data_IF_398957900484
#
_entry.id   IF_398957900484
#
_cell.length_a   1.000
_cell.length_b   1.000
_cell.length_c   1.000
_cell.angle_alpha   90.00
_cell.angle_beta   90.00
_cell.angle_gamma   90.00
#
_symmetry.space_group_name_H-M   'P 1'
#
loop_
_entity.id
_entity.type
_entity.pdbx_description
1 polymer ?
#
# COMPACT_ATOMS: atom_id res chain seq x y z
N UNK A 1 -9.81 -2.24 -5.18
CA UNK A 1 -10.39 -0.82 -5.23
C UNK A 1 -11.08 0.35 -6.47
N UNK A 2 -11.84 0.94 -6.74
CA UNK A 2 -12.35 2.14 -7.58
C UNK A 2 -12.49 3.59 -6.78
N UNK A 3 -11.94 4.43 -7.36
CA UNK A 3 -12.78 5.84 -7.04
C UNK A 3 -13.39 6.34 -6.74
N UNK A 4 -14.92 5.80 -7.16
CA UNK A 4 -16.24 5.51 -6.50
C UNK A 4 -16.41 4.52 -5.22
N UNK A 5 -15.45 3.57 -5.07
CA UNK A 5 -15.98 2.80 -3.73
C UNK A 5 -16.34 4.06 -2.54
N UNK A 6 -17.92 3.30 -2.04
CA UNK A 6 -18.34 4.69 -0.85
C UNK A 6 -18.15 3.78 0.11
N UNK A 7 -18.01 4.10 1.38
CA UNK A 7 -17.43 3.82 2.47
C UNK A 7 -18.82 4.00 3.68
N UNK A 8 -19.28 2.71 4.48
CA UNK A 8 -20.85 3.58 5.12
C UNK A 8 -20.43 4.34 6.07
N UNK A 9 -21.04 4.99 6.79
CA UNK A 9 -20.81 6.17 7.80
C UNK A 9 -20.34 6.25 8.64
N UNK A 10 -20.71 4.98 9.28
CA UNK A 10 -19.56 4.39 10.48
C UNK A 10 -18.68 3.86 10.46
N UNK A 11 -17.97 3.85 9.41
CA UNK A 11 -16.13 3.72 8.66
C UNK A 11 -15.58 4.92 8.92
N UNK A 12 -13.99 4.30 9.45
CA UNK A 12 -13.26 5.70 9.43
C UNK A 12 -13.00 6.19 8.54
N UNK A 13 -12.84 5.13 7.25
CA UNK A 13 -12.08 5.30 5.42
C UNK A 13 -13.40 6.73 5.19
N UNK A 14 -15.02 6.68 5.62
CA UNK A 14 -15.38 7.77 5.40
C UNK A 14 -15.24 8.74 6.50
N UNK A 15 -15.36 8.71 7.72
CA UNK A 15 -15.35 9.63 8.66
C UNK A 15 -14.34 10.57 9.30
N UNK A 16 -13.26 9.86 8.49
CA UNK A 16 -11.86 10.52 9.22
C UNK A 16 -10.96 10.11 7.66
N UNK A 17 -11.57 10.45 6.48
CA UNK A 17 -10.70 10.49 5.49
C UNK A 17 -10.11 11.55 5.41
N UNK A 18 -10.02 12.94 6.13
CA UNK A 18 -9.31 14.18 5.76
C UNK A 18 -9.14 13.85 7.33
N UNK A 19 -9.35 13.39 8.32
CA UNK A 19 -8.64 13.79 9.50
C UNK A 19 -9.55 14.34 10.25
N UNK A 20 -10.36 14.10 10.51
CA UNK A 20 -11.64 15.17 11.36
C UNK A 20 -11.81 14.37 12.66
N UNK A 21 -11.40 13.34 12.76
CA UNK A 21 -11.79 12.97 14.24
C UNK A 21 -9.90 12.19 14.78
N UNK A 22 -9.24 12.26 14.20
CA UNK A 22 -7.74 11.56 14.20
C UNK A 22 -6.86 11.88 13.48
N UNK A 23 -5.27 11.57 13.55
CA UNK A 23 -4.06 11.74 12.37
C UNK A 23 -4.99 11.43 11.59
N UNK A 24 -5.21 12.26 9.98
CA UNK A 24 -5.19 11.79 8.82
C UNK A 24 -4.03 10.70 8.42
N UNK A 25 -3.18 10.65 8.75
CA UNK A 25 -2.23 9.05 8.75
C UNK A 25 -3.02 8.04 8.79
N UNK A 26 -3.55 8.33 10.29
CA UNK A 26 -4.31 6.42 10.37
C UNK A 26 -5.21 6.10 8.81
N UNK A 27 -5.70 7.26 8.03
CA UNK A 27 -6.49 6.59 7.24
C UNK A 27 -5.93 6.87 5.69
N UNK A 28 -5.84 5.75 5.22
CA UNK A 28 -5.32 5.43 3.73
C UNK A 28 -3.32 6.20 3.70
N UNK A 29 -2.72 5.87 4.67
CA UNK A 29 -1.53 6.98 5.18
C UNK A 29 -1.41 8.47 4.82
N UNK A 30 -2.46 9.05 5.31
CA UNK A 30 -2.69 10.81 4.59
C UNK A 30 -3.49 10.81 3.39
N UNK A 31 -2.79 9.88 1.96
CA UNK A 31 -3.00 10.17 0.95
C UNK A 31 -4.83 10.14 0.50
N UNK A 32 -5.19 11.33 -0.28
CA UNK A 32 -7.00 11.56 -0.80
C UNK A 32 -7.03 9.97 -1.46
N UNK A 33 -8.09 9.55 -0.78
CA UNK A 33 -8.55 7.74 -1.26
C UNK A 33 -8.36 7.54 -2.79
N UNK A 34 -9.07 8.84 -4.05
CA UNK A 34 -9.32 8.74 -5.16
C UNK A 34 -7.83 8.50 -6.02
N UNK A 35 -6.98 9.41 -5.41
CA UNK A 35 -4.87 9.85 -5.56
C UNK A 35 -4.74 8.90 -4.93
N UNK A 36 -4.56 8.06 -3.75
CA UNK A 36 -3.80 6.43 -3.65
C UNK A 36 -4.43 5.30 -4.58
N UNK A 37 -5.86 5.46 -5.06
CA UNK A 37 -6.34 4.65 -6.05
C UNK A 37 -5.95 4.95 -7.74
N UNK A 38 -5.17 6.62 -8.02
CA UNK A 38 -4.79 6.63 -9.31
C UNK A 38 -3.39 5.81 -9.05
N UNK A 39 -2.34 6.23 -7.92
CA UNK A 39 -0.94 6.26 -8.04
C UNK A 39 -0.77 4.40 -8.23
N UNK A 40 -1.60 3.43 -7.05
CA UNK A 40 -2.09 2.17 -6.80
C UNK A 40 -2.02 1.85 -8.54
N UNK A 41 -2.64 2.09 -9.61
CA UNK A 41 -3.05 2.13 -10.89
C UNK A 41 -1.98 2.41 -11.57
N UNK A 42 -1.16 3.03 -11.77
CA UNK A 42 -0.04 3.56 -11.95
C UNK A 42 1.18 2.54 -11.87
N UNK A 43 0.80 1.53 -10.62
CA UNK A 43 2.32 0.48 -10.36
C UNK A 43 1.46 -0.71 -11.04
N UNK A 44 0.52 -1.07 -11.62
CA UNK A 44 0.24 -2.79 -12.37
C UNK A 44 1.34 -2.89 -13.07
N UNK A 45 1.58 -1.97 -13.70
CA UNK A 45 2.70 -2.52 -14.94
C UNK A 45 3.64 -2.93 -14.37
N UNK A 46 4.38 -2.49 -13.06
CA UNK A 46 5.31 -2.80 -12.31
C UNK A 46 5.43 -3.90 -11.77
N UNK A 47 4.04 -4.69 -11.94
CA UNK A 47 4.27 -5.83 -10.73
C UNK A 47 4.65 -7.15 -11.51
N UNK A 48 5.61 -7.80 -11.22
CA UNK A 48 7.06 -8.78 -11.88
C UNK A 48 5.49 -10.14 -12.46
N UNK A 49 5.86 -10.87 -13.07
CA UNK A 49 5.29 -11.88 -13.80
C UNK A 49 4.81 -12.83 -12.44
N UNK A 50 3.69 -13.21 -12.08
CA UNK A 50 3.99 -14.10 -10.90
C UNK A 50 3.54 -13.84 -9.65
N UNK A 51 3.70 -12.52 -9.96
CA UNK A 51 2.72 -11.77 -8.67
C UNK A 51 1.66 -10.89 -8.80
N UNK A 52 1.08 -10.65 -7.60
CA UNK A 52 0.11 -9.39 -7.52
C UNK A 52 0.25 -8.48 -6.77
N UNK A 53 -0.29 -7.51 -6.95
CA UNK A 53 0.28 -6.20 -6.15
C UNK A 53 0.75 -6.19 -4.93
N UNK A 54 -0.79 -7.05 -3.94
CA UNK A 54 -0.01 -7.11 -2.61
C UNK A 54 0.94 -8.17 -2.60
N UNK A 55 1.77 -9.07 -2.95
CA UNK A 55 2.89 -9.79 -3.26
C UNK A 55 3.40 -8.69 -3.39
N UNK A 56 4.21 -7.80 -4.65
CA UNK A 56 4.96 -6.96 -4.69
C UNK A 56 4.91 -6.05 -3.58
N UNK A 57 3.81 -5.55 -3.25
CA UNK A 57 3.98 -4.23 -1.87
C UNK A 57 4.44 -5.09 -0.49
N UNK A 58 4.10 -6.23 -0.14
CA UNK A 58 4.75 -7.07 0.90
C UNK A 58 6.22 -7.77 0.81
N UNK A 59 6.72 -7.86 -0.35
CA UNK A 59 7.80 -8.10 -0.53
C UNK A 59 8.94 -7.08 -0.55
N UNK A 60 8.68 -5.58 -1.11
CA UNK A 60 9.34 -4.53 -0.91
C UNK A 60 9.50 -3.80 0.03
N UNK A 61 8.45 -4.22 1.29
CA UNK A 61 8.42 -3.93 2.24
C UNK A 61 9.74 -5.01 3.11
N UNK A 62 9.76 -6.65 3.31
CA UNK A 62 10.42 -7.24 3.57
C UNK A 62 11.78 -7.32 3.02
N UNK A 63 12.14 -6.26 1.73
CA UNK A 63 13.32 -6.95 1.16
C UNK A 63 14.55 -5.58 2.02
N UNK A 64 13.58 -4.55 2.99
CA UNK A 64 14.29 -4.00 3.37
C UNK A 64 15.14 -4.70 4.60
N UNK A 65 16.60 -4.88 4.94
CA UNK A 65 17.38 -4.91 5.91
C UNK A 65 16.95 -4.54 7.58
N UNK A 66 16.13 -3.73 7.40
CA UNK A 66 15.51 -3.15 8.86
C UNK A 66 14.40 -3.95 8.88
N UNK A 67 13.91 -4.07 8.18
CA UNK A 67 12.29 -5.22 8.55
C UNK A 67 12.46 -6.35 8.31
N UNK A 68 11.94 -7.07 9.90
CA UNK A 68 12.03 -8.48 10.43
C UNK A 68 10.90 -9.22 9.76
N UNK A 69 9.79 -8.13 9.53
CA UNK A 69 8.40 -8.72 9.46
C UNK A 69 7.55 -8.16 9.02
N UNK A 70 6.84 -8.29 8.46
CA UNK A 70 4.98 -7.54 8.31
C UNK A 70 4.00 -8.07 8.42
N UNK A 71 3.15 -6.93 8.92
CA UNK A 71 2.10 -7.18 9.72
C UNK A 71 0.73 -7.19 8.98
N UNK A 72 0.42 -7.90 7.74
CA UNK A 72 -1.19 -7.82 7.01
C UNK A 72 -1.78 -8.41 8.03
N UNK A 73 -3.39 -7.68 7.86
CA UNK A 73 -4.62 -8.36 7.80
C UNK A 73 -4.99 -8.70 6.66
N UNK A 74 -5.85 -9.93 7.44
CA UNK A 74 -6.73 -10.89 6.58
C UNK A 74 -8.03 -10.72 6.84
N UNK A 75 -9.06 -10.76 6.21
CA UNK A 75 -10.33 -11.05 6.46
C UNK A 75 -10.98 -12.36 6.04
N UNK A 76 -10.14 -13.35 5.40
CA UNK A 76 -10.29 -14.63 4.60
C UNK A 76 -9.05 -15.36 4.99
N UNK A 77 -9.04 -17.04 5.38
CA UNK A 77 -8.32 -17.69 5.30
C UNK A 77 -6.84 -17.88 4.14
N UNK A 78 -7.48 -17.45 3.24
CA UNK A 78 -6.76 -17.67 1.90
C UNK A 78 -5.49 -16.72 1.66
N UNK A 79 -6.24 -15.16 2.40
CA UNK A 79 -5.50 -13.87 2.31
C UNK A 79 -4.39 -14.41 3.53
N UNK A 80 -4.16 -15.08 4.97
CA UNK A 80 -3.38 -15.69 5.48
C UNK A 80 -2.47 -16.50 4.93
N UNK A 81 -2.63 -17.41 4.40
CA UNK A 81 -2.07 -18.18 3.24
C UNK A 81 -1.16 -17.37 2.08
N UNK A 82 -1.76 -16.34 1.60
CA UNK A 82 -1.38 -15.44 0.28
C UNK A 82 -0.19 -14.24 1.08
N UNK A 83 0.13 -14.12 2.14
CA UNK A 83 0.33 -12.80 2.91
C UNK A 83 2.07 -14.11 3.55
N UNK A 84 1.53 -14.98 3.86
CA UNK A 84 2.96 -15.77 4.52
C UNK A 84 3.61 -16.28 3.03
N UNK A 85 3.29 -16.49 2.30
CA UNK A 85 3.96 -17.00 1.22
C UNK A 85 5.07 -15.95 0.44
N UNK A 86 4.26 -14.89 1.00
CA UNK A 86 5.43 -13.65 0.32
C UNK A 86 7.09 -14.02 0.81
N UNK A 87 7.04 -14.07 2.24
CA UNK A 87 8.36 -14.29 2.62
C UNK A 87 9.33 -15.89 1.97
N UNK A 88 8.82 -16.69 1.35
CA UNK A 88 9.32 -17.47 0.39
C UNK A 88 9.61 -17.00 -0.86
N UNK A 89 9.12 -16.03 -1.37
CA UNK A 89 9.69 -15.30 -2.88
C UNK A 89 11.31 -14.83 -2.92
N UNK A 90 11.30 -14.50 -4.22
CA UNK A 90 12.84 -14.02 -3.90
C UNK A 90 12.65 -12.36 -3.82
N UNK A 91 13.76 -11.85 -3.60
CA UNK A 91 13.96 -10.51 -3.53
C UNK A 91 13.27 -9.89 -5.03
N UNK A 92 13.06 -8.60 -4.49
CA UNK A 92 12.45 -7.75 -5.92
C UNK A 92 14.00 -7.32 -6.41
N UNK A 93 14.01 -7.31 -7.86
CA UNK A 93 14.82 -6.89 -8.52
C UNK A 93 15.40 -5.66 -8.01
N UNK A 94 16.51 -4.89 -7.92
CA UNK A 94 17.42 -3.93 -7.37
C UNK A 94 16.61 -2.68 -8.08
N UNK A 95 16.25 -2.80 -9.25
CA UNK A 95 16.09 -2.00 -10.36
C UNK A 95 14.08 -1.60 -10.21
N UNK A 96 13.53 -2.94 -10.32
CA UNK A 96 12.31 -2.15 -9.60
C UNK A 96 12.29 -1.61 -8.03
N UNK A 97 12.92 -1.80 -7.32
CA UNK A 97 13.35 -1.44 -5.79
C UNK A 97 13.71 0.50 -5.88
N UNK A 98 14.37 0.47 -7.43
CA UNK A 98 14.71 1.70 -7.50
C UNK A 98 13.77 2.99 -8.43
N UNK A 99 12.94 1.75 -8.66
CA UNK A 99 11.88 3.00 -9.58
C UNK A 99 10.63 2.84 -8.17
N UNK A 100 10.40 1.83 -7.69
CA UNK A 100 9.53 2.03 -6.83
C UNK A 100 9.59 3.54 -5.85
N UNK A 101 10.89 3.45 -5.27
CA UNK A 101 11.59 4.52 -4.46
C UNK A 101 11.35 6.17 -5.54
N UNK A 102 11.80 6.20 -6.61
CA UNK A 102 12.04 7.20 -7.35
C UNK A 102 10.20 7.39 -7.82
N UNK A 103 9.45 6.65 -7.55
CA UNK A 103 7.94 6.65 -7.79
C UNK A 103 7.37 7.40 -6.38
N UNK A 104 7.66 7.03 -5.63
CA UNK A 104 7.14 7.28 -4.03
C UNK A 104 7.66 9.16 -3.79
N UNK A 105 8.93 9.15 -4.26
CA UNK A 105 9.57 9.88 -3.67
C UNK A 105 8.90 11.47 -4.99
N UNK A 106 8.49 10.88 -6.19
CA UNK A 106 8.41 12.19 -7.29
C UNK A 106 6.95 12.14 -7.60
N UNK A 107 6.24 10.99 -6.97
CA UNK A 107 4.40 11.13 -7.24
C UNK A 107 3.63 10.68 -6.47
N UNK A 108 4.32 10.30 -5.13
CA UNK A 108 3.40 10.06 -3.69
C UNK A 108 3.70 11.10 -2.77
N UNK A 109 4.82 11.29 -2.28
CA UNK A 109 5.42 11.74 -1.25
C UNK A 109 4.59 13.15 -1.15
N UNK A 110 4.69 14.35 -2.14
CA UNK A 110 3.99 15.67 -2.19
C UNK A 110 2.32 15.54 -1.65
N UNK A 111 1.59 13.92 -2.27
CA UNK A 111 0.33 14.11 -1.44
C UNK A 111 0.09 13.70 -0.41
N UNK A 112 0.90 13.02 0.57
CA UNK A 112 0.50 12.43 1.66
C UNK A 112 0.66 13.85 2.82
N UNK A 113 -1.02 13.80 3.63
CA UNK A 113 -1.04 14.65 4.44
C UNK A 113 -0.28 14.38 6.20
N UNK A 114 -0.68 15.41 6.52
CA UNK A 114 -0.80 15.18 8.56
C UNK A 114 0.58 15.74 9.04
N UNK A 115 1.01 16.19 9.91
CA UNK A 115 2.04 16.34 10.88
C UNK A 115 3.03 14.83 10.71
N UNK A 116 4.34 15.36 11.00
CA UNK A 116 5.63 14.02 11.18
C UNK A 116 5.75 13.86 11.88
#
# INVERSE_FOLDING_TARGET
>A
MTKDQHFAETDHRHYNRDGQAFNVGETFAGLPFETGVELAEQLRDMVPAGMNMADMAQRWILDHDAVTTVITGASRPEQAAANARVSSLDPLPPELHRQLGEFFSNRVAAHIRGPV
#
